data_IF_760944623145
#
_entry.id   IF_760944623145
#
_cell.length_a   1.000
_cell.length_b   1.000
_cell.length_c   1.000
_cell.angle_alpha   90.00
_cell.angle_beta   90.00
_cell.angle_gamma   90.00
#
_symmetry.space_group_name_H-M   'P 1'
#
loop_
_entity.id
_entity.type
_entity.pdbx_description
1 polymer ?
#
# COMPACT_ATOMS: atom_id res chain seq x y z
N UNK A 1 -15.73 -10.35 -9.07
CA UNK A 1 -15.91 -9.91 -7.83
C UNK A 1 -16.56 -10.99 -7.44
N UNK A 2 -15.95 -11.64 -5.99
CA UNK A 2 -16.14 -12.62 -5.32
C UNK A 2 -17.41 -12.24 -3.93
N UNK A 3 -18.74 -12.69 -4.27
CA UNK A 3 -19.72 -12.51 -4.08
C UNK A 3 -19.35 -12.62 -1.84
N UNK A 4 -18.44 -13.92 -2.13
CA UNK A 4 -18.21 -14.79 -0.91
C UNK A 4 -17.26 -14.40 -0.10
N UNK A 5 -15.58 -13.92 -1.11
CA UNK A 5 -14.77 -14.29 -0.23
C UNK A 5 -14.36 -12.79 -0.42
N UNK A 6 -14.43 -11.46 0.34
CA UNK A 6 -14.52 -10.38 -0.54
C UNK A 6 -12.57 -9.91 -0.09
N UNK A 7 -11.90 -9.34 -1.24
CA UNK A 7 -10.98 -8.73 -0.38
C UNK A 7 -10.79 -7.23 -0.78
N UNK A 8 -9.76 -6.86 -0.02
CA UNK A 8 -9.60 -5.48 -0.03
C UNK A 8 -8.39 -5.17 0.06
N UNK A 9 -7.98 -4.57 -1.17
CA UNK A 9 -6.47 -4.41 -1.51
C UNK A 9 -5.75 -3.10 -1.73
N UNK A 10 -4.73 -2.75 0.07
CA UNK A 10 -4.38 -1.37 -0.07
C UNK A 10 -3.08 -1.44 -1.10
N UNK A 11 -2.73 -0.40 -2.42
CA UNK A 11 -1.37 -0.42 -2.71
C UNK A 11 -1.21 1.51 -2.45
N UNK A 12 0.45 1.19 -2.76
CA UNK A 12 0.47 2.49 -2.21
C UNK A 12 2.28 2.81 -2.69
N UNK A 13 2.93 4.22 -2.35
CA UNK A 13 4.33 3.85 -2.47
C UNK A 13 5.11 4.05 -1.23
N UNK A 14 6.52 3.78 -1.78
CA UNK A 14 7.30 3.77 -0.35
C UNK A 14 7.25 4.92 1.05
N UNK A 15 6.97 4.90 1.82
CA UNK A 15 6.45 5.45 2.72
C UNK A 15 5.54 6.34 2.87
N UNK A 16 3.96 5.94 2.29
CA UNK A 16 2.61 6.58 2.06
C UNK A 16 2.50 6.56 3.32
N UNK A 17 2.68 5.83 4.41
CA UNK A 17 2.22 5.72 6.20
C UNK A 17 1.40 4.43 5.60
N UNK A 18 1.93 3.35 5.01
CA UNK A 18 1.18 2.26 5.08
C UNK A 18 0.71 1.37 6.44
N UNK A 19 1.74 1.44 7.53
CA UNK A 19 1.79 1.43 8.73
C UNK A 19 0.55 2.21 9.55
N UNK A 20 0.35 3.15 9.11
CA UNK A 20 -0.58 3.77 9.85
C UNK A 20 -2.33 3.21 9.39
N UNK A 21 -2.25 2.98 8.35
CA UNK A 21 -3.47 2.24 7.59
C UNK A 21 -3.84 1.36 7.84
N UNK A 22 -3.04 0.48 7.91
CA UNK A 22 -2.65 -1.07 8.68
C UNK A 22 -3.48 -0.87 9.75
N UNK A 23 -3.16 -0.10 10.63
CA UNK A 23 -3.81 0.05 11.95
C UNK A 23 -5.07 0.55 12.25
N UNK A 24 -5.19 1.53 10.96
CA UNK A 24 -7.28 2.07 11.07
C UNK A 24 -7.65 0.80 10.95
N UNK A 25 -7.24 -0.12 9.98
CA UNK A 25 -7.61 -1.31 8.90
C UNK A 25 -7.99 -2.41 10.61
N UNK A 26 -6.95 -2.61 11.17
CA UNK A 26 -7.06 -3.39 12.29
C UNK A 26 -7.55 -2.81 13.10
N UNK A 27 -8.21 -1.87 14.19
CA UNK A 27 -9.40 -0.91 14.81
C UNK A 27 -10.28 -1.14 14.40
N UNK A 28 -10.59 -0.63 13.03
CA UNK A 28 -12.00 -1.33 11.93
C UNK A 28 -12.29 -2.32 12.07
N UNK A 29 -11.73 -4.23 12.15
CA UNK A 29 -12.11 -5.07 12.27
C UNK A 29 -11.96 -5.60 13.47
N UNK A 30 -11.21 -5.11 14.83
CA UNK A 30 -11.85 -5.74 15.56
C UNK A 30 -13.06 -4.69 16.26
N UNK A 31 -13.17 -3.91 16.09
CA UNK A 31 -14.68 -2.90 16.31
C UNK A 31 -15.81 -3.81 15.36
N UNK A 32 -15.43 -4.15 14.66
CA UNK A 32 -16.65 -4.71 13.73
C UNK A 32 -16.86 -6.05 13.80
N UNK A 33 -15.65 -6.92 14.49
CA UNK A 33 -15.51 -8.58 14.41
C UNK A 33 -15.28 -8.81 13.49
N UNK A 34 -14.70 -8.54 12.40
CA UNK A 34 -14.14 -8.88 11.27
C UNK A 34 -13.16 -9.72 11.63
N UNK A 35 -12.82 -11.05 10.79
CA UNK A 35 -11.34 -11.72 11.22
C UNK A 35 -10.94 -12.02 9.52
N UNK A 36 -9.73 -10.94 9.48
CA UNK A 36 -9.21 -10.74 8.12
C UNK A 36 -7.91 -11.45 8.16
N UNK A 37 -7.94 -11.98 7.20
CA UNK A 37 -6.05 -12.78 6.79
C UNK A 37 -5.46 -11.67 6.02
N UNK A 38 -4.60 -11.51 6.84
CA UNK A 38 -3.33 -10.91 6.43
C UNK A 38 -2.58 -10.92 5.36
N UNK A 39 -2.13 -10.06 3.98
CA UNK A 39 -0.91 -10.20 3.55
C UNK A 39 -0.16 -9.02 3.20
N UNK A 40 1.33 -8.95 3.57
CA UNK A 40 1.94 -7.89 3.23
C UNK A 40 2.82 -8.03 1.90
N UNK A 41 2.62 -7.18 0.95
CA UNK A 41 3.33 -7.21 -0.10
C UNK A 41 4.98 -7.36 -0.55
N UNK A 42 5.71 -7.46 0.44
CA UNK A 42 7.29 -7.70 0.78
C UNK A 42 7.10 -9.48 0.95
N UNK A 43 5.95 -9.87 1.17
CA UNK A 43 6.21 -11.46 1.14
C UNK A 43 6.16 -12.20 -0.06
N UNK A 44 5.96 -11.21 -1.52
CA UNK A 44 5.89 -11.77 -2.66
C UNK A 44 7.00 -10.90 -3.70
N UNK A 45 8.10 -10.15 -2.61
CA UNK A 45 9.48 -10.24 -3.45
C UNK A 45 9.81 -11.56 -3.71
N UNK A 46 10.77 -11.32 -5.03
CA UNK A 46 11.16 -12.49 -5.48
C UNK A 46 12.70 -12.77 -5.14
N UNK A 47 13.06 -11.80 -4.48
CA UNK A 47 14.68 -11.91 -4.00
C UNK A 47 14.77 -11.12 -2.61
N UNK A 48 15.45 -12.35 -1.86
CA UNK A 48 15.76 -11.55 -0.20
C UNK A 48 16.63 -10.69 -0.16
N UNK A 49 17.08 -10.00 0.69
CA UNK A 49 18.24 -8.48 0.84
C UNK A 49 19.21 -8.95 0.10
N UNK A 50 19.89 -9.95 0.47
CA UNK A 50 21.07 -10.41 -0.36
C UNK A 50 21.22 -10.31 -1.47
N UNK A 51 20.00 -11.12 -2.29
CA UNK A 51 19.77 -11.66 -3.86
C UNK A 51 19.64 -10.46 -4.22
N UNK A 52 18.69 -9.38 -4.00
CA UNK A 52 18.33 -8.68 -4.53
C UNK A 52 19.45 -7.54 -4.61
N UNK A 53 20.38 -7.33 -3.90
CA UNK A 53 21.85 -6.30 -3.85
C UNK A 53 22.40 -6.69 -4.73
N UNK A 54 22.58 -8.06 -5.10
CA UNK A 54 23.21 -8.82 -5.76
C UNK A 54 22.60 -8.95 -7.61
N UNK A 55 21.61 -8.62 -7.41
CA UNK A 55 20.78 -9.14 -8.98
C UNK A 55 20.87 -7.40 -9.64
N UNK A 56 20.68 -6.34 -8.68
CA UNK A 56 20.67 -5.19 -8.76
C UNK A 56 21.89 -4.59 -9.22
N UNK A 57 23.24 -5.52 -8.80
CA UNK A 57 24.57 -5.12 -9.15
C UNK A 57 24.79 -5.64 -10.43
N UNK A 58 24.16 -6.68 -10.75
CA UNK A 58 24.26 -7.36 -12.49
C UNK A 58 24.12 -7.21 -13.40
N UNK A 59 22.78 -6.35 -12.74
CA UNK A 59 21.87 -5.59 -13.75
C UNK A 59 22.22 -4.26 -14.70
N UNK A 60 23.20 -3.47 -13.34
CA UNK A 60 23.32 -2.46 -13.43
C UNK A 60 24.60 -2.59 -14.43
N UNK A 61 25.58 -3.69 -14.22
CA UNK A 61 26.68 -3.93 -15.11
C UNK A 61 26.54 -4.11 -16.80
N UNK A 62 25.08 -4.86 -16.56
CA UNK A 62 24.84 -4.93 -18.20
C UNK A 62 24.27 -3.78 -18.65
N UNK A 63 23.73 -2.56 -18.21
CA UNK A 63 23.33 -1.62 -18.20
C UNK A 63 21.95 -1.24 -18.31
N UNK A 64 21.27 -2.00 -17.04
CA UNK A 64 19.99 -1.87 -16.84
C UNK A 64 20.10 -1.47 -15.27
N UNK A 65 20.01 0.54 -15.68
CA UNK A 65 19.73 1.00 -13.92
C UNK A 65 18.26 1.10 -13.83
N UNK A 66 17.53 0.33 -14.17
CA UNK A 66 16.42 0.68 -13.47
C UNK A 66 15.95 -0.56 -12.65
N UNK A 67 16.09 -1.92 -12.52
CA UNK A 67 16.03 -3.18 -11.26
C UNK A 67 15.99 -2.75 -10.46
N UNK A 68 14.62 -2.19 -9.94
CA UNK A 68 13.99 -1.87 -8.48
C UNK A 68 13.04 -3.12 -7.84
N UNK A 69 12.60 -2.93 -6.49
CA UNK A 69 11.58 -3.31 -6.07
C UNK A 69 10.20 -3.09 -6.54
N UNK A 70 10.24 -1.83 -7.66
CA UNK A 70 8.93 -1.60 -8.15
C UNK A 70 8.85 -2.55 -9.57
N UNK A 71 9.66 -3.02 -9.98
CA UNK A 71 9.69 -4.00 -11.14
C UNK A 71 9.03 -5.11 -11.16
N UNK A 72 8.34 -5.85 -12.37
CA UNK A 72 7.91 -7.24 -12.40
C UNK A 72 8.74 -7.96 -11.87
N UNK A 73 10.06 -8.01 -12.41
CA UNK A 73 11.16 -9.19 -12.22
C UNK A 73 11.64 -9.25 -10.60
N UNK A 74 11.28 -8.67 -9.97
CA UNK A 74 11.56 -8.86 -8.53
C UNK A 74 10.41 -8.57 -7.58
N UNK A 75 9.42 -8.97 -8.46
CA UNK A 75 8.42 -9.46 -7.47
C UNK A 75 8.11 -10.87 -8.11
N UNK A 76 6.95 -11.65 -7.30
CA UNK A 76 6.12 -12.59 -7.58
C UNK A 76 5.01 -12.42 -8.27
N UNK A 77 4.49 -11.65 -9.02
CA UNK A 77 2.88 -10.91 -9.88
C UNK A 77 2.07 -12.06 -10.09
N UNK A 78 2.53 -13.33 -10.55
CA UNK A 78 1.90 -14.15 -11.14
C UNK A 78 1.36 -15.22 -9.91
N UNK A 79 2.38 -15.18 -9.00
CA UNK A 79 1.92 -16.19 -7.50
C UNK A 79 1.01 -15.33 -6.57
N UNK A 80 1.25 -13.68 -6.49
CA UNK A 80 0.19 -12.67 -5.72
C UNK A 80 -1.07 -13.14 -6.57
N UNK A 81 -1.42 -12.17 -8.06
CA UNK A 81 -2.67 -13.14 -8.66
C UNK A 81 -3.16 -13.98 -7.93
N UNK A 82 -2.67 -15.37 -8.30
CA UNK A 82 -2.72 -16.68 -7.93
C UNK A 82 -3.62 -17.07 -6.61
N UNK A 83 -2.59 -16.26 -5.69
CA UNK A 83 -3.76 -15.85 -4.39
C UNK A 83 -4.94 -15.23 -4.38
N UNK A 84 -4.72 -14.00 -4.98
CA UNK A 84 -6.00 -13.26 -4.60
C UNK A 84 -7.07 -14.09 -5.69
N UNK A 85 -7.10 -15.05 -6.59
CA UNK A 85 -7.61 -15.26 -7.11
C UNK A 85 -8.16 -17.32 -6.37
N UNK A 86 -7.34 -17.46 -5.65
CA UNK A 86 -7.61 -18.25 -5.36
C UNK A 86 -8.49 -18.30 -3.59
N UNK A 87 -8.57 -17.26 -3.23
CA UNK A 87 -9.03 -16.48 -2.16
C UNK A 87 -10.86 -16.27 -2.53
N UNK A 88 -10.70 -15.39 -3.57
CA UNK A 88 -12.21 -14.95 -4.20
C UNK A 88 -12.54 -16.07 -4.83
N UNK A 89 -11.89 -17.54 -5.02
CA UNK A 89 -13.03 -18.57 -5.62
C UNK A 89 -12.90 -19.44 -4.23
N UNK A 90 -12.10 -19.22 -3.63
CA UNK A 90 -12.27 -20.77 -2.36
C UNK A 90 -12.25 -20.08 -1.15
N UNK A 91 -11.58 -19.18 -0.81
CA UNK A 91 -11.32 -18.31 0.44
C UNK A 91 -10.46 -19.17 1.05
N UNK A 92 -9.12 -19.63 0.20
CA UNK A 92 -7.42 -19.96 0.43
C UNK A 92 -6.65 -19.46 -0.23
N UNK A 93 -5.37 -19.33 0.11
CA UNK A 93 -4.24 -18.92 -0.57
C UNK A 93 -2.92 -19.08 0.58
N UNK A 94 -2.06 -18.69 0.08
CA UNK A 94 -0.95 -18.76 0.71
C UNK A 94 -0.36 -17.56 0.72
N UNK A 95 0.96 -17.10 2.05
CA UNK A 95 1.81 -16.02 2.08
C UNK A 95 2.68 -16.69 2.83
N UNK A 96 3.66 -15.88 3.01
CA UNK A 96 5.00 -16.20 3.70
C UNK A 96 5.49 -14.61 4.51
N UNK A 97 6.19 -14.50 5.48
CA UNK A 97 6.55 -13.20 5.83
C UNK A 97 8.05 -13.13 5.62
N UNK A 98 8.59 -11.39 5.50
CA UNK A 98 9.47 -11.64 5.21
C UNK A 98 10.16 -10.51 6.18
N UNK A 99 11.38 -10.81 6.87
CA UNK A 99 11.65 -10.48 8.29
C UNK A 99 12.69 -9.24 7.97
N UNK A 100 12.12 -7.87 8.47
CA UNK A 100 12.33 -7.10 8.78
C UNK A 100 13.82 -5.97 9.48
N UNK A 101 13.95 -6.62 10.97
CA UNK A 101 14.78 -6.56 11.59
C UNK A 101 14.79 -7.67 12.80
N UNK A 102 15.43 -7.48 13.81
CA UNK A 102 15.99 -7.98 14.93
C UNK A 102 15.07 -8.76 16.07
N UNK A 103 13.34 -7.88 15.83
CA UNK A 103 12.59 -8.10 17.29
C UNK A 103 11.62 -8.68 15.98
N UNK A 104 11.63 -9.07 14.68
CA UNK A 104 10.71 -9.87 13.79
C UNK A 104 11.48 -10.95 13.53
N UNK A 105 12.79 -11.22 13.59
CA UNK A 105 13.76 -12.27 13.54
C UNK A 105 13.65 -13.01 14.87
N UNK A 106 13.36 -12.39 16.19
CA UNK A 106 13.56 -13.01 17.14
C UNK A 106 12.01 -14.25 17.14
N UNK A 107 10.71 -13.04 16.90
CA UNK A 107 9.68 -13.89 16.49
C UNK A 107 9.09 -14.92 15.43
N UNK A 108 10.25 -15.51 14.38
CA UNK A 108 10.34 -15.91 12.93
C UNK A 108 10.97 -17.08 13.65
N UNK A 109 12.21 -16.62 13.87
CA UNK A 109 13.07 -18.00 13.95
C UNK A 109 14.04 -17.59 12.66
N UNK A 110 14.00 -16.66 11.88
CA UNK A 110 14.69 -16.23 10.09
C UNK A 110 15.32 -14.93 10.29
N UNK A 111 16.29 -14.91 9.98
CA UNK A 111 17.54 -13.94 10.58
C UNK A 111 16.88 -12.47 9.40
N UNK A 112 17.04 -11.32 9.83
CA UNK A 112 16.77 -10.16 8.89
C UNK A 112 16.99 -9.81 7.17
N UNK A 113 15.82 -9.84 6.80
CA UNK A 113 15.80 -9.73 5.25
C UNK A 113 15.88 -10.79 4.23
N UNK A 114 15.40 -12.13 5.10
CA UNK A 114 14.74 -13.15 4.99
C UNK A 114 13.62 -13.45 4.53
N UNK A 115 12.96 -14.60 4.04
CA UNK A 115 11.55 -14.80 3.77
C UNK A 115 11.33 -16.16 4.93
N UNK A 116 9.82 -16.43 5.24
CA UNK A 116 9.32 -17.35 6.20
C UNK A 116 9.34 -18.46 5.16
N UNK A 117 9.07 -19.67 5.35
CA UNK A 117 8.26 -20.36 4.49
C UNK A 117 6.85 -20.32 4.52
N UNK A 118 6.58 -20.93 3.19
CA UNK A 118 5.07 -20.64 2.47
C UNK A 118 4.12 -21.20 3.56
N UNK A 119 3.23 -20.74 4.21
CA UNK A 119 2.15 -21.20 5.19
C UNK A 119 0.27 -20.96 4.56
N UNK A 120 -0.26 -21.52 5.12
CA UNK A 120 -1.77 -21.46 4.59
C UNK A 120 -2.25 -20.18 5.39
N UNK A 121 -3.20 -19.61 4.19
CA UNK A 121 -4.05 -18.25 4.97
C UNK A 121 -5.27 -19.12 6.38
N UNK A 122 -5.65 -18.61 7.22
CA UNK A 122 -6.75 -18.71 7.95
C UNK A 122 -8.02 -19.26 6.87
N UNK A 123 -8.59 -20.71 6.73
CA UNK A 123 -9.52 -20.82 6.29
C UNK A 123 -10.96 -19.76 6.69
N UNK A 124 -10.97 -19.61 8.05
CA UNK A 124 -12.08 -19.23 8.84
C UNK A 124 -12.35 -17.75 8.54
N UNK A 125 -11.11 -16.72 7.72
CA UNK A 125 -11.26 -15.54 7.25
C UNK A 125 -12.45 -15.37 6.59
N UNK A 126 -13.05 -13.82 7.39
CA UNK A 126 -14.30 -13.12 6.70
C UNK A 126 -13.96 -12.39 5.36
N UNK A 127 -12.21 -12.20 5.37
CA UNK A 127 -11.98 -11.48 4.48
C UNK A 127 -10.53 -11.40 4.21
N UNK A 128 -10.08 -11.60 3.16
CA UNK A 128 -8.66 -10.75 2.63
C UNK A 128 -8.23 -9.67 2.65
N UNK A 129 -7.13 -9.34 3.46
CA UNK A 129 -6.44 -8.27 3.60
C UNK A 129 -5.12 -7.71 3.36
N UNK A 130 -4.89 -7.39 1.91
CA UNK A 130 -3.65 -7.00 1.38
C UNK A 130 -3.19 -5.13 1.07
N UNK A 131 -1.88 -5.39 1.70
CA UNK A 131 -1.50 -3.85 1.81
C UNK A 131 -0.07 -4.08 0.84
N UNK A 132 0.60 -3.29 0.10
CA UNK A 132 1.99 -3.46 -0.14
C UNK A 132 2.17 -2.37 -1.72
N UNK A 133 2.85 -2.53 -2.39
CA UNK A 133 3.25 -1.66 -3.89
C UNK A 133 2.31 -2.18 -4.79
N UNK A 134 1.70 -3.14 -4.85
CA UNK A 134 1.39 -3.80 -5.99
C UNK A 134 -0.13 -4.81 -6.06
N UNK A 135 -1.03 -3.86 -5.35
CA UNK A 135 -2.26 -4.30 -4.63
C UNK A 135 -3.25 -4.29 -6.11
N UNK A 136 -3.14 -3.27 -7.26
CA UNK A 136 -3.83 -3.12 -8.33
C UNK A 136 -2.85 -3.15 -9.49
N UNK A 137 -2.26 -3.93 -9.28
CA UNK A 137 -0.96 -4.18 -10.70
C UNK A 137 -1.86 -4.90 -12.08
N UNK A 138 -1.48 -3.97 -12.78
CA UNK A 138 -1.98 -4.60 -14.28
C UNK A 138 -0.84 -4.40 -15.18
N UNK A 139 -0.54 -5.89 -15.67
CA UNK A 139 0.57 -5.89 -16.84
C UNK A 139 -0.07 -6.73 -17.95
N UNK A 140 0.59 -7.15 -18.94
CA UNK A 140 0.12 -7.97 -19.89
C UNK A 140 0.28 -9.22 -19.37
N UNK A 141 0.64 -10.00 -18.60
CA UNK A 141 0.85 -10.68 -17.94
C UNK A 141 -0.39 -11.65 -16.87
N UNK A 142 -0.42 -10.35 -16.16
CA UNK A 142 -1.14 -10.18 -15.04
C UNK A 142 -2.32 -8.97 -14.41
N UNK A 143 -3.39 -9.28 -13.98
CA UNK A 143 -3.69 -8.45 -13.19
C UNK A 143 -4.76 -8.28 -11.84
N UNK A 144 -4.03 -8.34 -11.22
CA UNK A 144 -4.08 -8.91 -9.37
C UNK A 144 -5.65 -7.64 -9.19
N UNK A 145 -5.72 -6.52 -10.07
CA UNK A 145 -6.93 -4.97 -10.07
C UNK A 145 -8.08 -5.66 -9.70
N UNK A 146 -8.58 -6.77 -10.85
CA UNK A 146 -10.09 -7.69 -11.04
C UNK A 146 -10.17 -8.45 -10.23
N UNK A 147 -9.68 -8.82 -9.40
CA UNK A 147 -9.93 -10.07 -8.37
C UNK A 147 -10.42 -9.00 -6.48
N UNK A 148 -9.99 -7.86 -6.37
CA UNK A 148 -9.94 -6.96 -5.47
C UNK A 148 -11.24 -6.56 -5.44
N UNK A 149 -12.13 -6.57 -4.44
CA UNK A 149 -13.44 -6.02 -4.33
C UNK A 149 -13.79 -4.30 -3.78
N UNK A 150 -12.75 -3.76 -3.25
CA UNK A 150 -12.13 -2.65 -2.64
C UNK A 150 -10.88 -2.56 -2.71
N UNK A 151 -9.92 -1.54 -3.51
CA UNK A 151 -9.16 -0.89 -4.08
C UNK A 151 -8.93 0.69 -3.40
N UNK A 152 -8.11 0.85 -2.23
CA UNK A 152 -7.21 1.30 -1.90
C UNK A 152 -6.09 2.15 -2.41
N UNK A 153 -5.88 3.41 -3.01
CA UNK A 153 -4.59 4.18 -3.12
C UNK A 153 -4.47 4.59 -1.94
N UNK A 154 -3.17 4.60 -1.27
CA UNK A 154 -2.70 5.46 -0.16
C UNK A 154 -1.42 6.08 -0.83
N UNK A 155 -1.31 7.48 -1.08
CA UNK A 155 -0.01 7.69 -1.68
C UNK A 155 0.54 9.24 -1.44
N UNK A 156 1.83 9.27 -0.73
CA UNK A 156 2.04 10.95 -0.83
C UNK A 156 2.48 11.60 -2.50
N UNK A 157 2.39 12.94 -2.06
CA UNK A 157 3.18 13.85 -3.60
C UNK A 157 4.80 13.05 -3.28
N UNK A 158 4.87 13.15 -4.94
CA UNK A 158 6.54 12.32 -5.15
C UNK A 158 7.52 13.01 -4.48
N UNK A 159 7.04 15.04 -4.22
CA UNK A 159 8.06 15.00 -2.91
C UNK A 159 8.24 14.84 -2.00
N UNK A 160 7.05 14.44 -1.67
CA UNK A 160 7.63 13.61 0.40
C UNK A 160 7.11 12.57 -0.04
N UNK A 161 7.28 11.60 -0.95
CA UNK A 161 7.90 10.10 -1.44
C UNK A 161 9.41 10.10 -0.91
N UNK A 162 10.11 11.14 -1.95
CA UNK A 162 11.62 11.54 -2.23
C UNK A 162 11.88 11.62 -0.79
N UNK A 163 11.09 12.65 0.31
CA UNK A 163 11.78 12.98 1.85
C UNK A 163 11.82 11.87 2.73
N UNK A 164 10.85 11.25 2.41
CA UNK A 164 10.70 9.72 3.10
C UNK A 164 11.63 8.94 2.76
N UNK A 165 11.92 8.99 1.32
CA UNK A 165 13.44 7.76 0.77
C UNK A 165 14.53 8.01 1.64
N UNK A 166 14.56 9.70 1.16
CA UNK A 166 16.08 10.15 1.83
C UNK A 166 16.08 9.73 3.35
N UNK A 167 15.02 10.18 4.77
CA UNK A 167 15.39 9.74 5.11
C UNK A 167 15.62 8.44 5.90
N UNK A 168 14.65 7.56 5.45
CA UNK A 168 15.40 6.19 5.67
C UNK A 168 16.34 5.77 5.38
N UNK A 169 16.91 6.14 3.98
CA UNK A 169 18.15 5.65 3.70
C UNK A 169 19.26 6.09 4.33
N UNK A 170 19.28 7.55 4.79
CA UNK A 170 20.26 8.37 5.85
C UNK A 170 20.02 7.90 7.37
N UNK A 171 19.04 7.59 7.67
CA UNK A 171 19.08 6.81 9.37
C UNK A 171 19.63 5.28 9.41
N UNK A 172 19.68 4.52 8.43
CA UNK A 172 19.86 2.87 8.05
C UNK A 172 21.57 3.26 7.49
N UNK A 173 21.72 3.83 6.89
CA UNK A 173 23.02 3.81 6.17
C UNK A 173 24.47 4.69 5.42
N UNK A 174 23.97 5.84 5.97
CA UNK A 174 25.12 7.20 5.90
C UNK A 174 25.50 7.19 4.95
N UNK A 175 24.91 7.17 4.07
CA UNK A 175 24.60 7.35 2.51
C UNK A 175 25.07 9.44 2.14
N UNK A 176 25.77 9.14 0.58
CA UNK A 176 25.81 10.62 0.83
C UNK A 176 24.74 11.17 -0.15
N UNK A 177 24.16 12.49 -0.32
CA UNK A 177 23.20 12.91 -0.85
C UNK A 177 23.25 12.28 -2.49
N UNK A 178 24.59 12.26 -3.14
CA UNK A 178 24.46 11.75 -4.69
C UNK A 178 23.93 10.22 -4.87
N UNK A 179 24.60 9.34 -4.06
CA UNK A 179 24.14 8.22 -3.87
C UNK A 179 22.75 7.97 -3.67
N UNK A 180 21.75 8.91 -3.20
CA UNK A 180 20.40 8.85 -2.43
C UNK A 180 19.27 9.05 -4.31
N UNK A 181 20.55 10.41 -4.64
CA UNK A 181 19.50 10.74 -6.15
C UNK A 181 20.02 9.90 -6.40
N UNK A 182 21.14 9.05 -6.95
CA UNK A 182 20.90 8.05 -8.50
C UNK A 182 20.24 6.60 -8.03
N UNK A 183 19.76 6.32 -6.27
CA UNK A 183 18.89 5.42 -5.93
C UNK A 183 17.38 6.00 -6.55
N UNK A 184 16.91 6.94 -6.42
CA UNK A 184 15.65 7.79 -6.43
C UNK A 184 15.59 7.86 -8.23
N UNK A 185 16.85 8.14 -9.06
CA UNK A 185 16.27 8.29 -10.28
C UNK A 185 16.32 6.79 -11.25
N UNK A 186 17.19 5.38 -10.67
CA UNK A 186 17.35 4.33 -11.04
C UNK A 186 15.42 3.89 -10.87
N UNK A 187 14.61 4.34 -9.94
CA UNK A 187 13.07 3.90 -9.68
C UNK A 187 12.21 4.41 -10.57
N UNK A 188 12.65 5.63 -10.86
CA UNK A 188 11.63 6.22 -11.72
C UNK A 188 10.51 5.95 -12.89
N UNK A 189 11.92 5.23 -13.66
CA UNK A 189 11.13 4.40 -14.83
C UNK A 189 10.05 3.23 -14.24
N UNK A 190 10.24 2.26 -13.76
CA UNK A 190 9.79 1.29 -12.90
C UNK A 190 8.31 1.86 -12.60
N UNK A 191 8.89 3.35 -11.39
CA UNK A 191 7.43 3.87 -10.76
C UNK A 191 6.56 4.23 -11.49
N UNK A 192 6.84 5.08 -12.73
CA UNK A 192 6.81 5.55 -13.53
C UNK A 192 5.05 4.49 -14.24
N UNK A 193 5.69 3.52 -14.68
CA UNK A 193 5.05 1.88 -15.16
C UNK A 193 4.41 0.97 -14.80
N UNK A 194 4.59 1.06 -13.21
CA UNK A 194 4.15 -0.20 -12.51
C UNK A 194 3.81 0.50 -11.32
N UNK A 195 3.84 1.47 -10.54
CA UNK A 195 2.90 1.98 -9.56
C UNK A 195 2.29 2.82 -9.85
N UNK A 196 2.50 4.22 -10.37
CA UNK A 196 1.43 5.35 -11.04
C UNK A 196 0.20 5.04 -11.16
N UNK A 197 0.21 3.77 -12.55
CA UNK A 197 -1.14 3.46 -13.38
C UNK A 197 -1.82 2.68 -12.41
N UNK A 198 -1.57 1.87 -11.22
CA UNK A 198 -2.21 1.98 -10.01
C UNK A 198 -3.23 2.64 -9.55
N UNK A 199 -3.31 3.57 -9.55
CA UNK A 199 -3.96 4.52 -8.77
C UNK A 199 -5.12 5.32 -9.87
N UNK A 200 -5.11 4.48 -10.90
CA UNK A 200 -6.21 4.95 -11.91
C UNK A 200 -7.75 3.52 -11.66
N UNK A 201 -6.93 2.31 -11.08
CA UNK A 201 -7.54 0.88 -10.70
C UNK A 201 -8.48 1.45 -9.80
N UNK A 202 -8.06 1.86 -8.29
CA UNK A 202 -8.40 2.44 -7.48
C UNK A 202 -9.60 2.73 -6.92
N UNK A 203 -10.52 2.31 -6.76
CA UNK A 203 -11.66 2.84 -6.37
C UNK A 203 -11.78 4.14 -5.25
N UNK A 204 -10.38 4.67 -4.28
CA UNK A 204 -10.61 5.22 -3.59
C UNK A 204 -9.22 6.04 -3.34
N UNK A 205 -8.75 7.11 -3.54
CA UNK A 205 -7.01 7.48 -3.28
C UNK A 205 -7.33 8.24 -2.34
N UNK A 206 -6.04 7.95 -1.20
CA UNK A 206 -5.97 8.96 0.13
C UNK A 206 -4.29 9.48 -0.54
N UNK A 207 -4.64 10.58 -0.97
CA UNK A 207 -3.48 11.98 -1.42
C UNK A 207 -3.18 12.53 -0.06
N UNK A 208 -1.75 12.37 0.33
CA UNK A 208 -0.98 13.03 1.70
C UNK A 208 -0.02 13.84 0.68
N UNK A 209 -0.68 15.30 0.67
CA UNK A 209 0.05 16.75 0.50
C UNK A 209 0.70 17.64 1.55
N UNK A 210 1.91 17.89 1.22
CA UNK A 210 2.63 18.40 2.46
C UNK A 210 2.25 20.12 1.99
N UNK A 211 1.91 20.57 3.21
CA UNK A 211 1.31 22.92 3.11
C UNK A 211 2.66 22.96 3.35
N UNK A 212 3.93 22.68 3.40
CA UNK A 212 5.40 23.00 3.58
C UNK A 212 5.95 23.06 2.30
N UNK A 213 6.93 23.74 2.19
CA UNK A 213 7.90 23.96 1.40
C UNK A 213 8.84 22.65 1.10
N UNK A 214 8.63 21.73 -0.06
CA UNK A 214 8.83 20.54 -0.20
C UNK A 214 9.79 20.67 -1.65
N UNK A 215 9.78 21.74 -2.13
CA UNK A 215 10.60 22.29 -3.76
C UNK A 215 12.28 21.57 -3.67
N UNK A 216 12.50 21.21 -2.69
CA UNK A 216 13.96 20.89 -2.77
C UNK A 216 13.62 19.37 -1.44
N UNK A 217 13.42 18.49 -2.59
CA UNK A 217 13.64 17.26 -1.26
C UNK A 217 14.52 16.39 -0.83
N UNK A 218 15.77 17.15 -1.64
CA UNK A 218 17.17 16.27 -1.30
C UNK A 218 18.01 17.51 0.12
N UNK A 219 17.60 18.66 0.66
CA UNK A 219 17.96 19.22 1.36
C UNK A 219 17.07 19.59 2.79
N UNK A 220 15.60 18.16 2.89
CA UNK A 220 14.61 18.61 3.90
C UNK A 220 15.80 17.91 5.21
N UNK A 221 14.88 18.80 5.99
CA UNK A 221 15.53 18.21 7.52
C UNK A 221 14.87 17.35 7.85
N UNK A 222 13.39 17.31 8.12
CA UNK A 222 12.83 16.71 8.64
C UNK A 222 11.66 15.85 7.09
N UNK A 223 10.98 14.84 7.95
CA UNK A 223 9.90 14.74 6.77
C UNK A 223 8.75 14.97 7.42
N UNK A 224 7.78 15.98 6.42
CA UNK A 224 6.64 16.64 7.06
C UNK A 224 5.78 16.17 7.79
N UNK A 225 4.86 16.71 8.99
CA UNK A 225 4.21 15.96 10.02
C UNK A 225 2.96 15.93 9.33
N UNK A 226 2.32 15.26 10.31
CA UNK A 226 0.60 14.99 9.60
C UNK A 226 -0.51 16.07 9.48
N UNK A 227 0.32 16.98 10.49
CA UNK A 227 -0.26 18.85 11.08
C UNK A 227 0.60 19.77 10.06
N UNK A 228 1.59 19.22 9.24
CA UNK A 228 1.90 20.31 8.06
C UNK A 228 1.64 19.46 6.85
N UNK A 229 0.29 18.67 6.90
CA UNK A 229 -0.01 18.18 5.84
C UNK A 229 -1.56 17.97 5.47
N UNK A 230 -2.23 18.03 4.10
CA UNK A 230 -3.17 18.17 3.81
C UNK A 230 -3.13 16.43 3.08
N UNK A 231 -4.91 15.91 3.42
CA UNK A 231 -4.95 14.69 2.68
C UNK A 231 -6.48 15.02 1.27
N UNK A 232 -5.76 14.51 0.37
CA UNK A 232 -7.00 14.54 -0.79
C UNK A 232 -7.81 13.06 -0.36
N UNK A 233 -8.81 13.08 -0.20
CA UNK A 233 -9.62 11.82 -0.77
C UNK A 233 -10.36 11.97 -1.82
N UNK A 234 -10.44 11.03 -2.97
CA UNK A 234 -10.94 11.35 -4.04
C UNK A 234 -11.82 9.57 -4.47
N UNK A 235 -12.78 9.69 -5.01
CA UNK A 235 -14.07 8.50 -5.18
C UNK A 235 -13.82 8.61 -6.47
N UNK A 236 -13.22 7.01 -6.97
CA UNK A 236 -13.68 6.77 -8.32
C UNK A 236 -15.10 7.18 -9.04
N UNK A 237 -16.09 6.27 -8.21
CA UNK A 237 -17.61 6.75 -8.16
C UNK A 237 -18.24 7.28 -7.06
N UNK A 238 -18.88 8.52 -7.07
CA UNK A 238 -19.34 9.50 -5.61
C UNK A 238 -20.48 8.93 -5.29
N UNK A 239 -21.03 8.11 -6.01
CA UNK A 239 -21.85 7.64 -5.83
C UNK A 239 -22.63 7.16 -4.85
N UNK A 240 -23.35 7.33 -3.99
CA UNK A 240 -23.64 6.60 -2.24
C UNK A 240 -22.80 7.34 -1.46
N UNK A 241 -22.10 8.34 -1.77
CA UNK A 241 -21.59 8.75 -0.97
C UNK A 241 -22.10 10.40 -0.24
N UNK A 242 -22.44 10.49 1.18
CA UNK A 242 -22.59 11.62 1.87
C UNK A 242 -21.61 12.40 1.76
N UNK A 243 -21.24 13.37 0.89
CA UNK A 243 -20.15 14.73 1.52
C UNK A 243 -20.41 15.60 2.23
N UNK A 244 -21.73 16.11 2.42
CA UNK A 244 -22.49 16.65 3.66
C UNK A 244 -22.33 15.95 4.73
N UNK A 245 -22.46 14.94 5.50
CA UNK A 245 -21.46 13.78 5.93
C UNK A 245 -20.09 14.19 6.57
N UNK A 246 -19.12 13.87 5.92
CA UNK A 246 -18.10 13.75 5.89
C UNK A 246 -17.96 15.44 6.51
N UNK A 247 -17.92 16.07 5.71
CA UNK A 247 -17.90 17.97 5.62
C UNK A 247 -18.35 18.10 7.32
N UNK A 248 -19.57 17.69 7.93
CA UNK A 248 -20.07 18.27 9.61
C UNK A 248 -19.47 17.03 10.36
N UNK A 249 -18.29 15.63 9.84
CA UNK A 249 -17.90 14.98 11.09
C UNK A 249 -16.19 15.22 10.59
N UNK A 250 -15.70 15.96 10.10
CA UNK A 250 -14.39 16.23 9.33
C UNK A 250 -14.19 17.58 9.80
N UNK A 251 -14.02 17.77 11.00
CA UNK A 251 -13.22 19.39 11.23
C UNK A 251 -12.17 20.27 10.34
N UNK A 252 -12.76 20.99 9.65
CA UNK A 252 -11.40 21.62 8.60
C UNK A 252 -11.70 21.02 7.57
N UNK A 253 -12.90 20.35 7.35
CA UNK A 253 -12.52 19.47 5.18
C UNK A 253 -13.19 20.24 4.53
N UNK A 254 -13.44 20.43 3.00
CA UNK A 254 -13.61 20.84 2.12
C UNK A 254 -13.66 20.05 0.90
N UNK A 255 -14.47 20.44 -0.07
CA UNK A 255 -14.80 20.27 -0.90
C UNK A 255 -13.96 20.95 -2.44
N UNK A 256 -12.70 20.24 -3.15
CA UNK A 256 -11.88 20.26 -4.00
C UNK A 256 -12.35 20.23 -5.64
N UNK A 257 -13.70 19.29 -5.66
CA UNK A 257 -14.24 18.78 -6.60
C UNK A 257 -14.98 18.01 -6.35
N UNK A 258 -16.67 17.71 -7.25
CA UNK A 258 -17.75 17.21 -7.17
C UNK A 258 -17.53 15.66 -5.99
N UNK A 259 -16.40 15.12 -6.87
CA UNK A 259 -15.87 13.88 -6.23
C UNK A 259 -14.61 13.10 -5.35
N UNK A 260 -14.38 14.82 -4.93
CA UNK A 260 -13.08 14.78 -3.47
C UNK A 260 -13.24 15.74 -2.65
N UNK A 261 -12.97 15.42 -1.41
CA UNK A 261 -12.62 15.97 -0.15
C UNK A 261 -10.92 16.46 0.36
N UNK A 262 -11.00 17.22 0.96
CA UNK A 262 -9.96 17.82 1.24
C UNK A 262 -10.00 17.54 2.76
N UNK A 263 -9.13 17.22 3.24
CA UNK A 263 -9.35 17.05 5.06
C UNK A 263 -7.93 17.07 5.49
N UNK A 264 -7.39 18.19 7.12
CA UNK A 264 -6.03 17.98 7.31
C UNK A 264 -5.51 16.95 7.87
N UNK A 265 -4.48 16.78 7.49
CA UNK A 265 -3.65 15.53 7.46
C UNK A 265 -3.64 14.44 9.44
N UNK A 266 -3.87 15.14 10.02
CA UNK A 266 -3.93 14.88 11.04
C UNK A 266 -5.23 13.93 12.06
N UNK A 267 -6.50 14.24 11.00
CA UNK A 267 -7.49 13.57 10.87
C UNK A 267 -7.83 12.06 9.76
N UNK A 268 -6.64 11.93 9.13
CA UNK A 268 -6.59 10.66 8.14
C UNK A 268 -7.53 9.72 8.64
N UNK A 269 -7.25 9.45 10.03
CA UNK A 269 -7.64 7.86 10.53
C UNK A 269 -8.73 8.10 11.36
N UNK A 270 -9.38 9.40 11.17
CA UNK A 270 -10.97 9.34 11.78
C UNK A 270 -11.44 9.15 10.65
N UNK A 271 -10.90 9.78 9.10
CA UNK A 271 -11.71 10.01 7.77
C UNK A 271 -11.48 8.70 6.84
N UNK A 272 -10.73 7.85 7.47
CA UNK A 272 -10.34 6.49 7.09
C UNK A 272 -11.58 5.55 7.72
N UNK A 273 -11.50 5.81 9.19
CA UNK A 273 -13.16 5.49 9.67
C UNK A 273 -14.27 5.70 9.51
N UNK A 274 -14.86 6.37 8.97
CA UNK A 274 -15.95 7.19 8.60
C UNK A 274 -16.21 6.68 6.93
N UNK A 275 -15.48 6.53 6.52
CA UNK A 275 -15.73 6.35 5.04
C UNK A 275 -15.37 4.86 4.49
N UNK A 276 -14.38 4.17 6.05
CA UNK A 276 -14.55 2.56 5.31
C UNK A 276 -15.36 1.54 5.97
N UNK A 277 -15.81 1.91 7.16
CA UNK A 277 -16.50 1.24 7.95
C UNK A 277 -17.71 1.00 7.26
N UNK A 278 -18.29 1.50 6.70
CA UNK A 278 -19.87 1.16 5.96
C UNK A 278 -19.25 0.29 4.62
N UNK A 279 -18.22 0.44 3.96
CA UNK A 279 -17.51 0.05 2.72
C UNK A 279 -17.42 -1.55 3.43
N UNK A 280 -16.70 -1.71 4.38
CA UNK A 280 -15.99 -2.85 4.77
C UNK A 280 -17.18 -3.91 5.20
N UNK A 281 -18.55 -3.23 5.94
CA UNK A 281 -19.83 -3.80 6.31
C UNK A 281 -20.39 -3.97 5.28
N UNK A 282 -20.59 -3.41 4.15
CA UNK A 282 -21.49 -3.84 2.84
C UNK A 282 -20.96 -4.94 1.92
N UNK A 283 -19.79 -5.04 2.03
CA UNK A 283 -18.81 -6.60 1.71
C UNK A 283 -18.69 -7.61 2.73
N UNK A 284 -18.93 -7.69 4.30
CA UNK A 284 -19.58 -8.44 5.41
C UNK A 284 -20.75 -9.03 5.07
N UNK A 285 -21.46 -7.77 4.52
CA UNK A 285 -23.17 -8.25 4.50
C UNK A 285 -23.53 -9.24 2.90
N UNK A 286 -22.86 -8.41 2.44
CA UNK A 286 -22.98 -9.39 1.07
C UNK A 286 -22.54 -10.90 1.32
N UNK A 287 -21.62 -10.88 1.85
CA UNK A 287 -20.50 -12.55 2.04
C UNK A 287 -22.24 -13.41 2.92
N UNK A 288 -22.12 -12.56 4.04
CA UNK A 288 -23.25 -13.06 4.86
C UNK A 288 -24.81 -13.02 4.63
N UNK A 289 -25.22 -13.04 2.51
CA UNK A 289 -26.72 -12.77 2.46
C UNK A 289 -27.59 -12.04 2.98
N UNK A 290 -27.00 -11.10 3.17
CA UNK A 290 -27.78 -9.96 3.84
C UNK A 290 -28.41 -8.88 2.76
N UNK A 291 -29.23 -8.38 2.91
CA UNK A 291 -30.08 -7.65 1.61
C UNK A 291 -29.40 -6.29 1.59
#
# INVERSE_FOLDING_TARGET
MSRKHPIISITGSSGAGTTSVKKTFEQIFRRENVNAAFIEGDAFHRYNRIDMRNRMAEEAERGNRHFSHFSPETNLFEELEQTFRDYAEKGTGRTRHYVHDDEEAALHGVPPGNFTGWRDLDPQSDLLFYEGLHGAVITDKVNVAQHADLKIGVVPVINLEWIQKLHRDRAARGYSTEAVTDTILRRMPDYVHYIVPQFAETDINFQRVPTVDTSNPFIARWIPTADESMVVIRFKNPRGIDFAYLLSMIQGSFMSRANSIVIHGAKLDLAMQLILTPLIMQLIDRKRGVK
#
